data_IF_214003582507
#
_entry.id   IF_214003582507
#
_cell.length_a   1.000
_cell.length_b   1.000
_cell.length_c   1.000
_cell.angle_alpha   90.00
_cell.angle_beta   90.00
_cell.angle_gamma   90.00
#
_symmetry.space_group_name_H-M   'P 1'
#
loop_
_entity.id
_entity.type
_entity.pdbx_description
1 polymer ?
#
# COMPACT_ATOMS: atom_id res chain seq x y z
N UNK A 1 -17.87 -0.12 5.09
CA UNK A 1 -16.53 -0.67 4.50
C UNK A 1 -16.30 -2.16 5.52
N UNK A 2 -15.85 -3.29 4.41
CA UNK A 2 -15.56 -4.35 5.26
C UNK A 2 -14.06 -4.08 6.02
N UNK A 3 -14.07 -4.23 7.29
CA UNK A 3 -13.04 -4.01 8.23
C UNK A 3 -11.47 -5.36 7.80
N UNK A 4 -10.34 -5.10 7.53
CA UNK A 4 -9.39 -6.41 8.07
C UNK A 4 -8.98 -6.59 8.70
N UNK A 5 -8.65 -7.82 9.16
CA UNK A 5 -7.45 -8.31 10.45
C UNK A 5 -5.93 -7.34 10.61
N UNK A 6 -5.44 -6.91 9.23
CA UNK A 6 -4.31 -6.47 9.58
C UNK A 6 -3.54 -5.78 8.02
N UNK A 7 -3.18 -4.75 8.30
CA UNK A 7 -2.79 -3.88 7.09
C UNK A 7 -1.19 -3.88 7.06
N UNK A 8 -0.76 -3.38 5.89
CA UNK A 8 0.67 -3.42 5.79
C UNK A 8 1.33 -2.20 5.65
N UNK A 9 2.43 -1.47 7.23
CA UNK A 9 1.99 -0.11 7.30
C UNK A 9 3.50 -0.33 7.49
N UNK A 10 4.38 0.92 6.64
CA UNK A 10 5.77 1.39 6.86
C UNK A 10 6.75 -0.11 6.94
N UNK A 11 6.42 -1.12 6.24
CA UNK A 11 7.40 -2.01 6.20
C UNK A 11 6.99 -3.15 7.28
N UNK A 12 5.53 -2.61 7.74
CA UNK A 12 5.16 -4.11 9.21
C UNK A 12 4.07 -4.29 9.10
N UNK A 13 3.45 -5.19 9.40
CA UNK A 13 2.16 -5.77 9.57
C UNK A 13 1.61 -5.39 10.56
N UNK A 14 0.22 -4.33 11.06
CA UNK A 14 -0.21 -3.95 11.68
C UNK A 14 -1.80 -4.56 12.06
N UNK A 15 -2.00 -4.55 13.04
CA UNK A 15 -3.81 -4.46 13.39
C UNK A 15 -4.44 -3.80 12.57
N UNK A 16 -5.29 -3.30 11.98
CA UNK A 16 -6.32 -2.54 11.29
C UNK A 16 -6.57 -1.36 12.45
N UNK A 17 -6.63 -1.77 13.79
CA UNK A 17 -7.05 -0.18 14.40
C UNK A 17 -6.10 0.09 14.95
N UNK A 18 -4.73 -0.24 14.47
CA UNK A 18 -3.51 0.54 14.88
C UNK A 18 -2.36 0.76 13.99
N UNK A 19 -3.57 1.14 12.45
CA UNK A 19 -3.21 1.73 11.32
C UNK A 19 -3.72 3.55 11.13
N UNK A 20 -2.86 3.98 11.84
CA UNK A 20 -2.98 5.49 11.92
C UNK A 20 -1.52 6.19 11.44
N UNK A 21 -2.35 7.61 11.27
CA UNK A 21 -0.90 8.52 10.90
C UNK A 21 -1.04 9.25 12.03
N UNK A 22 -0.23 10.64 12.43
CA UNK A 22 -0.16 11.54 12.63
C UNK A 22 -0.95 12.71 12.44
N UNK A 23 -1.53 13.77 13.24
CA UNK A 23 -2.13 14.97 12.21
C UNK A 23 -0.92 15.90 11.47
N UNK A 24 0.21 15.49 11.53
CA UNK A 24 1.35 16.42 11.25
C UNK A 24 1.58 15.74 10.19
N UNK A 25 1.06 14.17 9.68
CA UNK A 25 2.02 13.86 8.70
C UNK A 25 1.49 14.79 7.35
N UNK A 26 2.89 14.96 6.38
CA UNK A 26 3.00 15.75 5.32
C UNK A 26 1.42 15.65 4.44
N UNK A 27 1.29 14.49 4.31
CA UNK A 27 0.16 14.31 2.82
C UNK A 27 -1.06 14.80 3.25
N UNK A 28 -1.73 15.51 4.74
CA UNK A 28 -2.93 15.59 5.41
C UNK A 28 -3.09 17.40 4.99
N UNK A 29 -1.63 18.15 5.02
CA UNK A 29 -1.26 19.36 5.14
C UNK A 29 -1.18 19.59 3.78
N UNK A 30 -0.14 19.18 3.03
CA UNK A 30 0.06 19.46 1.57
C UNK A 30 -0.46 18.20 0.65
N UNK A 31 -1.27 17.50 0.94
CA UNK A 31 -1.77 16.87 -0.34
C UNK A 31 -0.63 16.08 -1.12
N UNK A 32 0.21 15.17 -0.33
CA UNK A 32 1.53 14.90 -0.94
C UNK A 32 1.21 13.54 -0.78
N UNK A 33 0.50 12.47 -1.76
CA UNK A 33 0.47 11.13 -1.99
C UNK A 33 0.40 10.58 -2.73
N UNK A 34 0.42 9.33 -3.04
CA UNK A 34 0.24 8.44 -4.35
C UNK A 34 -0.49 7.13 -3.94
N UNK A 35 -1.13 6.73 -4.82
CA UNK A 35 -1.73 5.92 -4.38
C UNK A 35 -1.90 4.90 -5.91
N UNK A 36 -2.53 3.41 -5.84
CA UNK A 36 -3.27 2.68 -6.64
C UNK A 36 -3.64 1.54 -6.22
N UNK A 37 -5.08 1.58 -6.65
CA UNK A 37 -6.19 0.55 -6.49
C UNK A 37 -6.42 -0.89 -7.14
N UNK A 38 -5.97 -2.27 -6.65
CA UNK A 38 -5.91 -3.13 -7.02
C UNK A 38 -7.00 -3.75 -6.87
N UNK A 39 -7.40 -4.98 -7.76
CA UNK A 39 -8.28 -5.83 -7.42
C UNK A 39 -7.47 -6.78 -7.33
N UNK A 40 -7.99 -7.96 -6.64
CA UNK A 40 -7.71 -9.56 -6.21
C UNK A 40 -8.92 -10.43 -6.39
N UNK A 41 -8.93 -11.30 -7.34
CA UNK A 41 -10.26 -12.47 -7.39
C UNK A 41 -10.03 -13.76 -7.30
N UNK A 42 -10.95 -14.24 -6.67
CA UNK A 42 -10.71 -15.79 -6.42
C UNK A 42 -10.61 -16.45 -8.20
N UNK A 43 -9.62 -17.56 -8.10
CA UNK A 43 -9.68 -18.23 -9.15
C UNK A 43 -9.62 -19.81 -8.92
N UNK A 44 -9.94 -20.62 -10.08
CA UNK A 44 -9.64 -22.17 -9.65
C UNK A 44 -8.00 -22.55 -8.96
N UNK A 45 -7.07 -21.49 -9.67
CA UNK A 45 -5.54 -22.00 -8.81
C UNK A 45 -5.33 -20.82 -7.90
N UNK A 46 -6.52 -20.03 -6.97
CA UNK A 46 -6.40 -19.75 -6.13
C UNK A 46 -6.42 -18.17 -6.38
N UNK A 47 -5.76 -17.17 -4.93
CA UNK A 47 -6.21 -15.85 -5.56
C UNK A 47 -5.27 -15.05 -5.97
N UNK A 48 -5.82 -14.25 -7.50
CA UNK A 48 -5.00 -13.75 -8.18
C UNK A 48 -5.14 -12.08 -8.47
N UNK A 49 -3.96 -11.35 -8.03
CA UNK A 49 -4.05 -10.06 -8.40
C UNK A 49 -3.98 -9.46 -9.48
N UNK A 50 -4.77 -8.98 -10.41
CA UNK A 50 -5.00 -8.02 -11.66
C UNK A 50 -3.50 -7.22 -12.11
N UNK A 51 -2.95 -7.37 -12.78
CA UNK A 51 -2.02 -6.95 -13.17
C UNK A 51 -1.04 -5.76 -12.19
N UNK A 52 -0.97 -7.04 -11.79
CA UNK A 52 -0.28 -6.44 -9.89
C UNK A 52 0.82 -5.72 -10.34
N UNK A 53 1.94 -5.85 -11.31
CA UNK A 53 3.15 -5.38 -11.91
C UNK A 53 3.00 -4.30 -12.70
N UNK A 54 1.83 -3.91 -13.31
CA UNK A 54 1.40 -2.97 -13.91
C UNK A 54 0.88 -1.64 -13.61
N UNK A 55 0.81 -1.97 -12.11
CA UNK A 55 0.39 -1.11 -10.80
C UNK A 55 1.21 -0.94 -9.97
N UNK A 56 2.32 -1.56 -9.83
CA UNK A 56 3.33 -1.16 -9.00
C UNK A 56 4.32 -0.59 -10.30
N UNK A 57 4.67 -1.10 -11.45
CA UNK A 57 5.17 -0.06 -12.21
C UNK A 57 4.79 1.70 -12.27
N UNK A 58 3.05 1.20 -12.13
CA UNK A 58 2.86 3.21 -12.31
C UNK A 58 2.86 3.74 -10.83
N UNK A 59 2.45 2.94 -9.61
CA UNK A 59 3.16 3.44 -8.48
C UNK A 59 4.15 4.31 -8.35
N UNK A 60 5.49 3.47 -8.78
CA UNK A 60 6.90 3.69 -9.32
C UNK A 60 6.71 5.54 -10.14
N UNK A 61 6.66 5.55 -11.15
CA UNK A 61 5.83 6.51 -11.90
C UNK A 61 5.26 7.59 -11.04
N UNK A 62 4.15 7.53 -10.58
CA UNK A 62 3.81 8.58 -10.00
C UNK A 62 4.26 9.09 -8.62
N UNK A 63 5.03 8.32 -7.79
CA UNK A 63 6.11 8.85 -6.72
C UNK A 63 7.10 9.64 -7.69
N UNK A 64 7.48 9.12 -8.80
CA UNK A 64 8.89 10.29 -9.67
C UNK A 64 8.05 11.02 -10.11
N UNK A 65 7.11 11.30 -10.57
CA UNK A 65 6.42 12.80 -10.79
C UNK A 65 6.65 13.93 -9.46
N UNK A 66 6.28 13.48 -8.48
CA UNK A 66 6.23 14.59 -7.24
C UNK A 66 7.70 14.30 -6.17
N UNK A 67 8.80 13.77 -7.16
CA UNK A 67 10.00 13.62 -6.38
C UNK A 67 10.16 12.77 -5.12
N UNK A 68 9.56 11.65 -5.04
CA UNK A 68 8.97 11.03 -3.92
C UNK A 68 10.03 9.72 -3.95
N UNK A 69 10.64 9.44 -3.21
CA UNK A 69 11.74 8.24 -2.83
C UNK A 69 10.90 7.20 -2.33
N UNK A 70 10.16 5.70 -3.45
CA UNK A 70 9.50 4.84 -2.61
C UNK A 70 10.76 3.91 -1.38
N UNK A 71 10.46 3.32 -0.41
CA UNK A 71 11.30 3.08 0.42
C UNK A 71 11.41 1.46 0.56
N UNK A 72 10.33 1.26 -0.70
CA UNK A 72 10.59 -0.18 -0.56
C UNK A 72 10.14 -0.25 -2.30
N UNK A 73 11.02 -1.52 -2.54
CA UNK A 73 11.54 -2.31 -3.87
C UNK A 73 9.84 -2.89 -4.55
N UNK A 74 9.88 -2.85 -5.91
CA UNK A 74 8.62 -3.56 -6.23
C UNK A 74 8.45 -4.74 -6.06
N UNK A 75 9.38 -6.07 -5.60
CA UNK A 75 9.49 -7.21 -5.48
C UNK A 75 9.36 -6.99 -3.81
N UNK A 76 9.48 -6.12 -2.94
CA UNK A 76 8.73 -6.16 -1.40
C UNK A 76 7.41 -6.06 -1.30
N UNK A 77 7.13 -4.66 -1.97
CA UNK A 77 5.97 -4.53 -1.99
C UNK A 77 4.77 -5.56 -2.65
N UNK A 78 5.22 -6.61 -4.08
CA UNK A 78 4.37 -7.43 -4.49
C UNK A 78 4.58 -8.83 -3.20
N UNK A 79 5.58 -9.36 -2.55
CA UNK A 79 5.42 -10.02 -1.33
C UNK A 79 4.77 -9.43 -0.39
N UNK A 80 4.61 -8.25 0.01
CA UNK A 80 3.73 -7.47 1.27
C UNK A 80 2.32 -7.93 0.39
N UNK A 81 2.24 -7.83 -0.67
CA UNK A 81 0.50 -7.73 -1.11
C UNK A 81 0.33 -8.98 -0.96
N UNK A 82 0.77 -10.01 -1.33
CA UNK A 82 0.60 -11.79 -1.27
C UNK A 82 0.60 -12.08 -0.05
N UNK A 83 1.79 -11.38 1.05
CA UNK A 83 1.16 -11.80 2.48
C UNK A 83 0.15 -11.37 3.46
N UNK A 84 -0.16 -9.98 2.90
CA UNK A 84 -1.24 -9.66 3.46
C UNK A 84 -2.58 -10.31 2.84
N UNK A 85 -2.84 -10.77 1.86
CA UNK A 85 -3.99 -11.49 1.48
C UNK A 85 -4.14 -12.63 1.99
N UNK A 86 -2.86 -13.56 2.53
CA UNK A 86 -3.14 -14.40 3.16
C UNK A 86 -3.33 -14.43 4.68
N UNK A 87 -2.78 -12.91 5.72
CA UNK A 87 -2.75 -12.79 6.66
C UNK A 87 -4.58 -12.52 6.86
N UNK A 88 -5.20 -12.20 6.16
CA UNK A 88 -6.69 -11.48 6.17
C UNK A 88 -7.29 -12.44 5.79
N UNK A 89 -7.03 -13.73 5.05
CA UNK A 89 -7.52 -15.09 4.50
C UNK A 89 -8.68 -14.19 3.73
N UNK A 90 -8.17 -13.55 3.04
CA UNK A 90 -9.31 -13.25 1.76
C UNK A 90 -8.97 -14.16 0.32
N UNK A 91 -10.33 -13.98 -0.59
CA UNK A 91 -10.20 -15.06 -1.58
C UNK A 91 -10.16 -14.15 -2.77
N UNK A 92 -11.17 -12.87 -2.84
CA UNK A 92 -11.48 -12.07 -3.62
C UNK A 92 -11.58 -10.37 -2.97
N UNK A 93 -10.79 -9.55 -3.21
CA UNK A 93 -10.67 -8.30 -2.12
C UNK A 93 -10.27 -7.26 -3.10
N UNK A 94 -10.46 -5.52 -2.80
CA UNK A 94 -9.72 -4.61 -3.29
C UNK A 94 -8.29 -3.99 -2.37
N UNK A 95 -7.61 -3.77 -3.12
CA UNK A 95 -5.80 -3.80 -2.18
C UNK A 95 -5.84 -1.61 -2.52
N UNK A 96 -5.42 -1.45 -1.74
CA UNK A 96 -4.85 0.25 -1.92
C UNK A 96 -3.58 0.29 -1.40
N UNK A 97 -2.40 0.33 -2.01
CA UNK A 97 -1.24 0.96 -1.75
C UNK A 97 -1.28 2.49 -1.93
N UNK A 98 -0.81 2.75 -0.76
CA UNK A 98 -0.80 4.18 -0.57
C UNK A 98 0.51 4.61 0.33
N UNK A 99 1.69 5.76 -0.57
CA UNK A 99 2.35 6.12 0.06
C UNK A 99 2.54 7.87 0.21
N UNK A 100 3.04 8.66 1.29
CA UNK A 100 2.80 9.91 1.66
C UNK A 100 4.52 9.45 1.90
N UNK A 101 4.56 11.08 1.63
CA UNK A 101 5.79 11.83 1.56
C UNK A 101 5.72 12.02 3.19
N UNK A 102 6.89 11.73 3.75
CA UNK A 102 7.58 12.11 5.32
C UNK A 102 7.16 13.48 5.83
N UNK A 103 6.63 13.41 6.77
CA UNK A 103 7.08 15.32 6.95
C UNK A 103 7.92 16.33 7.27
N UNK A 104 7.93 17.59 6.96
CA UNK A 104 9.15 18.37 6.94
C UNK A 104 10.14 17.72 8.39
N UNK A 105 9.26 17.40 9.35
CA UNK A 105 10.05 17.30 10.57
C UNK A 105 10.66 15.79 10.92
N UNK A 106 10.56 14.65 9.73
CA UNK A 106 11.03 13.77 9.52
C UNK A 106 12.15 13.55 8.49
N UNK A 107 12.14 14.50 8.14
CA UNK A 107 13.30 14.76 7.31
C UNK A 107 14.77 15.21 7.58
N UNK A 108 14.88 15.69 9.05
CA UNK A 108 15.67 16.52 9.62
C UNK A 108 17.19 15.09 9.99
#
# INVERSE_FOLDING_TARGET
>A
MPTADQIWMNGEFVAWEDAKVHVLTHALHYGTGVFEGIRAYETERGTAIFRHQDHLDRLEKSAALYYMDLPFSKQELREATHELIGRNGFTSCYICLLYTSPSPRDRS
#
